data_IF_984306298090
#
_entry.id   IF_984306298090
#
_cell.length_a   1.000
_cell.length_b   1.000
_cell.length_c   1.000
_cell.angle_alpha   90.00
_cell.angle_beta   90.00
_cell.angle_gamma   90.00
#
_symmetry.space_group_name_H-M   'P 1'
#
loop_
_entity.id
_entity.type
_entity.pdbx_description
1 polymer ?
#
# COMPACT_ATOMS: atom_id res chain seq x y z
N UNK A 1 39.23 -23.29 12.94
CA UNK A 1 39.14 -21.78 13.35
C UNK A 1 37.96 -21.46 12.63
N UNK A 2 36.70 -22.20 12.57
CA UNK A 2 35.36 -21.83 11.75
C UNK A 2 34.42 -21.47 12.92
N UNK A 3 34.41 -21.59 13.93
CA UNK A 3 33.09 -20.75 14.41
C UNK A 3 32.85 -19.84 14.80
N UNK A 4 33.58 -18.46 14.32
CA UNK A 4 33.21 -17.06 14.64
C UNK A 4 32.73 -16.72 13.22
N UNK A 5 32.82 -17.49 12.19
CA UNK A 5 32.13 -17.61 11.20
C UNK A 5 30.38 -17.61 11.10
N UNK A 6 30.08 -18.95 12.06
CA UNK A 6 28.55 -19.31 12.18
C UNK A 6 28.05 -18.70 12.96
N UNK A 7 28.59 -17.65 14.31
CA UNK A 7 27.99 -16.79 15.00
C UNK A 7 27.81 -15.20 14.23
N UNK A 8 29.03 -14.70 13.02
CA UNK A 8 28.23 -13.89 12.45
C UNK A 8 27.22 -14.19 11.12
N UNK A 9 27.02 -14.90 11.04
CA UNK A 9 25.66 -15.07 9.77
C UNK A 9 24.40 -15.68 10.65
N UNK A 10 24.28 -16.10 12.11
CA UNK A 10 23.34 -16.46 13.20
C UNK A 10 22.88 -15.20 13.80
N UNK A 11 23.50 -13.96 13.97
CA UNK A 11 23.60 -12.64 14.20
C UNK A 11 22.93 -11.87 13.40
N UNK A 12 23.20 -12.17 11.98
CA UNK A 12 22.43 -11.44 10.86
C UNK A 12 21.09 -11.60 10.51
N UNK A 13 21.24 -12.93 10.72
CA UNK A 13 19.42 -13.13 9.76
C UNK A 13 18.66 -12.80 11.42
N UNK A 14 19.01 -12.40 12.44
CA UNK A 14 17.97 -11.94 13.45
C UNK A 14 18.08 -10.56 13.48
N UNK A 15 18.49 -9.55 12.82
CA UNK A 15 18.72 -8.30 12.92
C UNK A 15 17.17 -8.05 11.47
N UNK A 16 16.65 -8.85 10.71
CA UNK A 16 15.07 -8.54 10.08
C UNK A 16 14.01 -8.69 10.35
N UNK A 17 13.87 -9.39 11.76
CA UNK A 17 12.49 -9.53 12.31
C UNK A 17 12.07 -8.21 12.89
N UNK A 18 12.24 -7.22 12.42
CA UNK A 18 11.03 -6.04 13.00
C UNK A 18 9.95 -6.57 12.76
N UNK A 19 8.88 -7.39 13.81
CA UNK A 19 7.78 -6.80 14.45
C UNK A 19 6.97 -5.78 14.82
N UNK A 20 6.70 -4.99 13.59
CA UNK A 20 5.67 -3.97 13.98
C UNK A 20 4.32 -3.97 14.26
N UNK A 21 4.17 -4.03 15.22
CA UNK A 21 2.47 -3.75 15.85
C UNK A 21 1.58 -3.78 14.43
N UNK A 22 0.79 -4.20 13.95
CA UNK A 22 0.13 -3.93 13.10
C UNK A 22 -0.96 -2.34 13.60
N UNK A 23 -0.61 -1.62 12.90
CA UNK A 23 -1.35 -0.19 13.01
C UNK A 23 -2.92 -0.27 13.04
N UNK A 24 -3.79 -0.08 13.81
CA UNK A 24 -5.17 0.20 13.62
C UNK A 24 -5.36 0.50 12.15
N UNK A 25 -6.52 -0.16 11.98
CA UNK A 25 -7.36 0.07 10.39
C UNK A 25 -7.63 1.57 10.35
N UNK A 26 -7.05 2.05 8.92
CA UNK A 26 -7.30 3.60 9.00
C UNK A 26 -8.74 3.47 8.66
N UNK A 27 -9.34 4.45 8.89
CA UNK A 27 -11.03 4.95 8.00
C UNK A 27 -11.02 4.67 6.29
N UNK A 28 -11.50 4.12 5.65
CA UNK A 28 -10.69 4.24 4.00
C UNK A 28 -11.11 5.72 3.44
N UNK A 29 -11.88 6.55 4.24
CA UNK A 29 -11.65 7.88 3.48
C UNK A 29 -10.20 8.64 3.63
N UNK A 30 -9.89 8.89 5.19
CA UNK A 30 -8.69 8.87 5.69
C UNK A 30 -7.36 8.45 4.75
N UNK A 31 -7.59 7.03 4.40
CA UNK A 31 -6.57 6.17 3.66
C UNK A 31 -6.18 6.47 2.18
N UNK A 32 -7.25 7.19 1.72
CA UNK A 32 -7.77 7.68 0.36
C UNK A 32 -7.27 9.51 0.21
N UNK A 33 -7.20 9.75 1.48
CA UNK A 33 -6.84 10.89 1.24
C UNK A 33 -5.20 11.26 1.86
N UNK A 34 -4.29 9.98 2.43
CA UNK A 34 -3.20 9.67 2.53
C UNK A 34 -2.72 9.44 1.51
N UNK A 35 -2.95 8.89 0.61
CA UNK A 35 -2.89 8.18 -0.68
C UNK A 35 -2.36 9.22 -1.95
N UNK A 36 -3.87 10.12 -1.69
CA UNK A 36 -3.61 11.15 -2.67
C UNK A 36 -2.40 12.02 -2.55
N UNK A 37 -1.89 12.50 -1.32
CA UNK A 37 -1.01 13.43 -1.06
C UNK A 37 -0.01 12.92 -1.16
N UNK A 38 0.60 11.23 -0.94
CA UNK A 38 1.81 11.14 -1.39
C UNK A 38 1.65 10.56 -2.90
N UNK A 39 0.61 10.09 -3.95
CA UNK A 39 0.77 10.54 -5.08
C UNK A 39 0.59 11.67 -5.94
N UNK A 40 0.38 12.56 -5.42
CA UNK A 40 0.98 14.13 -5.10
C UNK A 40 2.49 14.84 -5.16
N UNK A 41 2.76 13.83 -4.22
CA UNK A 41 4.31 14.51 -3.66
C UNK A 41 5.44 13.68 -4.93
N UNK A 42 6.79 14.35 -4.42
CA UNK A 42 7.92 13.91 -5.26
C UNK A 42 8.02 12.68 -4.66
N UNK A 43 8.08 12.31 -3.79
CA UNK A 43 8.55 11.27 -3.95
C UNK A 43 8.86 10.00 -4.12
N UNK A 44 9.90 9.09 -4.02
CA UNK A 44 10.34 7.78 -5.35
C UNK A 44 8.83 6.76 -5.08
N UNK A 45 8.39 6.52 -5.76
CA UNK A 45 7.47 5.41 -5.95
C UNK A 45 5.84 6.01 -6.14
N UNK A 46 5.81 7.58 -5.92
CA UNK A 46 4.64 8.54 -5.60
C UNK A 46 4.09 8.52 -7.07
N UNK A 47 3.99 8.31 -8.38
CA UNK A 47 3.75 7.69 -9.74
C UNK A 47 2.94 6.00 -9.61
N UNK A 48 3.54 5.20 -8.78
CA UNK A 48 2.66 4.00 -8.59
C UNK A 48 1.45 4.18 -7.82
N UNK A 49 1.85 4.94 -6.78
CA UNK A 49 0.38 5.25 -5.72
C UNK A 49 -0.54 5.92 -6.55
N UNK A 50 -0.34 7.09 -7.50
CA UNK A 50 -1.15 8.11 -8.31
C UNK A 50 -1.78 6.66 -9.36
N UNK A 51 -1.05 6.43 -9.94
CA UNK A 51 -1.57 5.55 -11.11
C UNK A 51 -2.53 4.31 -10.46
N UNK A 52 -2.59 3.91 -9.29
CA UNK A 52 -3.39 2.66 -8.26
C UNK A 52 -4.62 3.66 -8.03
N UNK A 53 -4.70 5.13 -7.88
CA UNK A 53 -5.52 5.69 -8.03
C UNK A 53 -6.49 5.91 -8.84
N UNK A 54 -5.78 6.22 -10.12
CA UNK A 54 -6.90 6.43 -11.12
C UNK A 54 -7.41 5.16 -11.60
N UNK A 55 -6.65 4.32 -11.37
CA UNK A 55 -7.84 2.38 -11.34
C UNK A 55 -8.85 2.77 -10.92
N UNK A 56 -8.73 2.98 -9.92
CA UNK A 56 -9.59 2.59 -8.40
C UNK A 56 -11.00 3.43 -8.91
N UNK A 57 -10.51 4.80 -9.14
CA UNK A 57 -11.55 5.88 -9.52
C UNK A 57 -11.98 5.46 -10.68
N UNK A 58 -11.41 4.66 -12.36
CA UNK A 58 -12.35 4.00 -13.20
C UNK A 58 -13.11 3.12 -13.11
N UNK A 59 -12.50 2.45 -12.01
CA UNK A 59 -13.24 1.22 -11.68
C UNK A 59 -14.94 1.26 -10.92
N UNK A 60 -14.90 2.66 -9.92
CA UNK A 60 -15.79 2.87 -9.13
C UNK A 60 -16.65 3.73 -10.25
N UNK A 61 -16.17 4.18 -11.15
CA UNK A 61 -16.92 5.51 -12.13
C UNK A 61 -17.84 4.48 -13.34
N UNK A 62 -17.15 3.20 -13.68
CA UNK A 62 -17.60 2.44 -13.97
C UNK A 62 -18.62 1.58 -13.70
N UNK A 63 -19.06 1.39 -12.31
CA UNK A 63 -19.58 0.45 -11.30
C UNK A 63 -20.81 1.57 -11.32
N UNK A 64 -21.14 2.80 -11.15
CA UNK A 64 -21.99 3.40 -11.14
C UNK A 64 -22.25 4.06 -12.21
N UNK A 65 -21.86 3.25 -13.72
CA UNK A 65 -22.40 3.74 -15.18
C UNK A 65 -23.77 2.08 -14.70
N UNK A 66 -22.73 0.63 -14.43
CA UNK A 66 -23.43 0.32 -14.54
C UNK A 66 -24.64 -0.03 -13.53
N UNK A 67 -24.18 0.42 -12.38
CA UNK A 67 -25.74 0.88 -11.08
C UNK A 67 -26.63 1.61 -11.94
N UNK A 68 -26.21 2.84 -12.71
CA UNK A 68 -27.57 3.82 -13.03
C UNK A 68 -27.97 2.81 -14.20
N UNK A 69 -27.49 2.08 -15.09
CA UNK A 69 -28.10 1.37 -16.00
C UNK A 69 -29.10 0.21 -15.90
N UNK A 70 -28.66 -0.27 -14.41
CA UNK A 70 -29.71 -1.18 -13.65
C UNK A 70 -31.02 -0.39 -13.01
N UNK A 71 -30.66 0.67 -12.72
CA UNK A 71 -31.61 1.66 -11.84
C UNK A 71 -32.81 1.99 -12.86
N UNK A 72 -32.27 2.16 -14.09
CA UNK A 72 -33.69 2.96 -15.10
C UNK A 72 -34.67 1.22 -15.34
N UNK A 73 -36.01 2.15 -15.24
CA UNK A 73 -36.82 0.76 -15.30
C UNK A 73 -37.55 0.89 -16.69
#
# INVERSE_FOLDING_TARGET
MRAPLIATTLLLATACTSSEAPAPPRDAAAQRAHDSTIGASSLPGAQGVQGALKVSDSAEARRARETAAAQEP
#
